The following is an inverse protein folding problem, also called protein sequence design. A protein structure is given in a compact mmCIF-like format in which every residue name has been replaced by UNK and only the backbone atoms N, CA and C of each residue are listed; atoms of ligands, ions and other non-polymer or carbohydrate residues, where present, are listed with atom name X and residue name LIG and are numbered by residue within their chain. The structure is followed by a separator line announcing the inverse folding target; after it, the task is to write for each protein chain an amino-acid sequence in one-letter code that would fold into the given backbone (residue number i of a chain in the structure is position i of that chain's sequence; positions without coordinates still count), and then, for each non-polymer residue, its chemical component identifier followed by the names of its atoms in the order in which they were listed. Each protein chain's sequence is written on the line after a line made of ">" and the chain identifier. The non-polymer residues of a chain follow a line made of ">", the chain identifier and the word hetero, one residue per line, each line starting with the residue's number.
data_IF_129873497560
#
_entry.id   IF_129873497560
#
_cell.length_a   1.000
_cell.length_b   1.000
_cell.length_c   1.000
_cell.angle_alpha   90.00
_cell.angle_beta   90.00
_cell.angle_gamma   90.00
#
_symmetry.space_group_name_H-M   'P 1'
#
loop_
_entity.id
_entity.type
_entity.pdbx_description
1 polymer ?
#
# COMPACT_ATOMS: atom_id res chain seq x y z
N UNK A 1 21.25 3.58 -8.21
CA UNK A 1 20.98 3.54 -9.85
C UNK A 1 21.77 5.31 -9.93
N UNK A 2 22.50 4.65 -11.16
CA UNK A 2 22.94 6.09 -11.68
C UNK A 2 22.59 6.07 -13.68
N UNK A 3 22.74 7.46 -14.23
CA UNK A 3 22.62 7.65 -16.01
C UNK A 3 23.48 8.23 -16.54
N UNK A 4 23.34 7.13 -17.71
CA UNK A 4 24.30 8.20 -18.58
C UNK A 4 24.14 9.34 -19.19
N UNK A 5 24.03 10.42 -19.33
CA UNK A 5 24.24 11.47 -19.99
C UNK A 5 25.08 11.84 -21.45
N UNK A 6 24.59 12.14 -22.55
CA UNK A 6 25.61 12.80 -23.69
C UNK A 6 24.54 13.69 -24.50
N UNK A 7 25.43 14.61 -24.52
CA UNK A 7 24.53 15.76 -25.59
C UNK A 7 22.98 16.49 -24.54
N UNK A 8 23.59 16.28 -23.24
CA UNK A 8 22.36 16.60 -22.53
C UNK A 8 20.96 15.80 -22.72
N UNK A 9 21.21 14.74 -22.75
CA UNK A 9 20.48 13.63 -23.05
C UNK A 9 20.36 12.60 -21.73
N UNK A 10 19.33 11.73 -21.59
CA UNK A 10 19.65 10.83 -20.75
C UNK A 10 19.82 9.09 -21.95
N UNK A 11 21.00 8.42 -22.11
CA UNK A 11 21.22 7.72 -23.14
C UNK A 11 21.35 6.16 -22.22
N UNK A 12 21.17 5.86 -20.97
CA UNK A 12 21.51 4.41 -20.77
C UNK A 12 20.94 5.14 -19.17
N UNK A 13 20.51 3.95 -18.73
CA UNK A 13 20.40 3.82 -17.16
C UNK A 13 21.86 2.58 -17.26
N UNK A 14 22.15 2.62 -15.61
CA UNK A 14 23.20 2.18 -15.07
C UNK A 14 22.87 1.77 -13.53
N UNK A 15 23.13 0.48 -13.15
CA UNK A 15 22.18 -0.24 -12.24
C UNK A 15 24.16 -0.11 -11.34
N UNK A 16 25.46 0.52 -11.65
CA UNK A 16 26.74 0.44 -11.26
C UNK A 16 27.40 -0.90 -10.68
N UNK A 17 26.67 -2.40 -11.55
CA UNK A 17 27.53 -3.35 -11.20
C UNK A 17 28.52 -4.44 -12.20
N UNK A 18 28.97 -3.34 -12.72
CA UNK A 18 29.50 -3.54 -13.59
C UNK A 18 30.29 -2.59 -14.31
N UNK A 19 31.49 -2.85 -14.65
CA UNK A 19 32.16 -1.68 -15.43
C UNK A 19 31.82 -0.95 -16.84
N UNK A 20 32.19 0.09 -17.30
CA UNK A 20 31.35 0.66 -18.19
C UNK A 20 32.56 1.26 -19.54
N UNK A 21 32.03 0.99 -20.98
CA UNK A 21 33.22 1.21 -21.81
C UNK A 21 32.31 2.45 -22.54
N UNK A 22 33.27 3.94 -22.76
CA UNK A 22 32.98 5.02 -22.61
C UNK A 22 33.80 5.72 -23.76
N UNK A 23 33.79 6.03 -24.95
CA UNK A 23 34.43 6.84 -26.02
C UNK A 23 35.95 5.56 -26.39
N UNK A 24 35.59 4.57 -26.30
CA UNK A 24 36.55 3.28 -26.57
C UNK A 24 37.29 3.25 -25.10
N UNK A 25 37.17 4.27 -24.19
CA UNK A 25 38.01 4.33 -22.69
C UNK A 25 37.07 2.53 -21.80
N UNK A 26 37.99 2.10 -21.46
CA UNK A 26 37.59 1.33 -20.22
C UNK A 26 37.32 1.53 -18.95
N UNK A 27 36.26 2.17 -18.31
CA UNK A 27 36.11 2.13 -16.29
C UNK A 27 35.70 0.64 -16.13
N UNK A 28 36.52 1.01 -14.76
CA UNK A 28 36.14 -0.64 -14.15
C UNK A 28 34.65 -0.06 -13.07
N UNK A 29 34.29 -0.97 -12.73
CA UNK A 29 33.38 -0.92 -11.27
C UNK A 29 33.14 -0.18 -10.48
N UNK A 30 34.42 0.09 -9.98
CA UNK A 30 34.81 1.43 -9.24
C UNK A 30 34.62 2.26 -8.67
N UNK A 31 34.79 2.77 -10.10
CA UNK A 31 33.80 4.05 -10.35
C UNK A 31 32.42 4.43 -9.63
N UNK A 32 31.61 3.85 -9.46
CA UNK A 32 30.16 3.67 -9.11
C UNK A 32 30.70 3.95 -7.60
N UNK A 33 31.51 3.59 -6.82
CA UNK A 33 31.72 3.45 -5.40
C UNK A 33 33.01 4.37 -4.71
N UNK A 34 34.09 4.56 -5.76
CA UNK A 34 35.06 5.26 -5.16
C UNK A 34 35.75 6.75 -5.68
N UNK A 35 34.89 6.83 -7.25
CA UNK A 35 35.20 8.16 -7.54
C UNK A 35 34.10 9.39 -6.81
N UNK A 36 34.36 10.67 -7.11
CA UNK A 36 33.71 11.31 -6.05
C UNK A 36 32.44 11.59 -7.31
N UNK A 37 31.09 12.20 -7.30
CA UNK A 37 29.94 12.94 -8.26
C UNK A 37 30.93 13.88 -9.01
N UNK A 38 31.59 14.66 -8.53
CA UNK A 38 32.48 15.49 -9.86
C UNK A 38 33.00 14.21 -10.75
N UNK A 39 33.73 13.64 -10.21
CA UNK A 39 34.33 13.18 -11.25
C UNK A 39 33.37 11.96 -12.36
N UNK A 40 32.56 11.07 -11.74
CA UNK A 40 31.50 10.73 -12.73
C UNK A 40 30.96 11.60 -13.52
N UNK A 41 30.25 12.83 -12.97
CA UNK A 41 29.77 13.75 -14.10
C UNK A 41 30.52 13.89 -15.23
N UNK A 42 32.09 14.25 -15.02
CA UNK A 42 33.20 14.71 -15.59
C UNK A 42 32.78 13.79 -17.00
N UNK A 43 32.59 12.00 -16.48
CA UNK A 43 32.64 11.13 -17.87
C UNK A 43 30.83 11.16 -18.39
N UNK A 44 30.30 12.05 -17.75
CA UNK A 44 28.50 11.67 -17.85
C UNK A 44 27.83 10.63 -17.31
N UNK A 45 28.55 10.51 -16.56
CA UNK A 45 27.64 9.27 -15.56
C UNK A 45 27.10 10.31 -13.80
N UNK A 46 25.67 10.64 -14.25
CA UNK A 46 25.46 11.26 -12.85
C UNK A 46 24.47 10.07 -12.05
N UNK A 47 24.19 10.39 -10.25
CA UNK A 47 23.53 9.74 -9.84
C UNK A 47 21.99 10.10 -9.77
N UNK A 48 21.15 9.21 -9.94
CA UNK A 48 20.09 9.51 -9.66
C UNK A 48 19.68 10.06 -8.43
N UNK A 49 18.52 10.91 -8.41
CA UNK A 49 18.25 11.66 -7.24
C UNK A 49 16.81 11.47 -7.28
N UNK A 50 16.04 10.38 -6.48
CA UNK A 50 14.40 10.14 -6.37
C UNK A 50 13.67 11.34 -5.69
N UNK A 51 13.13 11.77 -6.86
CA UNK A 51 11.81 12.88 -6.49
C UNK A 51 10.30 11.81 -5.97
N UNK A 52 9.77 11.67 -4.39
CA UNK A 52 8.53 10.65 -3.88
C UNK A 52 7.74 11.35 -3.36
N UNK A 53 7.87 13.02 -4.31
CA UNK A 53 6.36 13.83 -3.97
C UNK A 53 4.87 13.59 -4.29
N UNK A 54 5.37 12.71 -5.73
CA UNK A 54 3.63 12.02 -6.19
C UNK A 54 3.61 11.02 -5.76
N UNK A 55 4.38 10.06 -5.12
CA UNK A 55 4.58 8.83 -4.64
C UNK A 55 3.78 8.53 -3.46
N UNK A 56 2.74 7.68 -3.52
CA UNK A 56 1.18 7.37 -2.91
C UNK A 56 1.47 6.19 -2.12
N UNK A 57 0.55 5.70 -0.96
CA UNK A 57 0.84 4.74 -0.41
C UNK A 57 0.48 3.61 -1.21
N UNK A 58 0.96 2.47 -1.66
CA UNK A 58 0.40 1.62 -2.38
C UNK A 58 -0.51 0.33 -1.93
N UNK A 59 -0.77 0.30 -0.78
CA UNK A 59 -2.16 -0.11 -0.19
C UNK A 59 -3.36 0.77 -0.87
N UNK A 60 -3.08 1.76 -1.00
CA UNK A 60 -4.13 2.60 -1.73
C UNK A 60 -4.60 3.25 -3.12
N UNK A 61 -2.90 3.00 -3.54
CA UNK A 61 -2.90 3.76 -4.98
C UNK A 61 -1.91 2.34 -6.05
N UNK A 62 -1.88 2.86 -7.09
CA UNK A 62 -0.86 2.37 -8.29
C UNK A 62 -0.36 3.66 -8.48
N UNK A 63 1.38 3.33 -7.92
CA UNK A 63 1.78 4.28 -8.36
C UNK A 63 2.49 4.19 -10.36
N UNK A 64 2.40 5.35 -10.71
CA UNK A 64 2.91 5.10 -11.99
C UNK A 64 4.57 4.67 -12.22
N UNK A 65 4.99 4.24 -13.35
CA UNK A 65 6.74 4.26 -13.57
C UNK A 65 7.10 5.44 -13.63
N UNK A 66 8.38 5.74 -12.78
CA UNK A 66 8.88 6.84 -13.00
C UNK A 66 9.61 7.23 -14.15
N UNK A 67 9.59 8.67 -14.43
CA UNK A 67 9.92 9.06 -15.63
C UNK A 67 11.62 9.87 -15.21
N UNK A 68 12.18 9.58 -16.12
CA UNK A 68 13.73 10.66 -15.68
C UNK A 68 13.86 11.74 -16.40
N UNK A 69 14.46 12.43 -16.12
CA UNK A 69 14.80 14.37 -16.74
C UNK A 69 15.76 14.54 -16.22
N UNK A 70 16.68 14.95 -17.28
CA UNK A 70 18.40 15.55 -16.84
C UNK A 70 17.98 17.27 -16.91
N UNK A 71 18.54 17.51 -15.82
CA UNK A 71 18.17 19.53 -15.85
C UNK A 71 19.09 19.63 -14.67
N UNK A 72 19.74 20.95 -14.88
CA UNK A 72 20.35 21.49 -14.02
C UNK A 72 21.83 21.08 -13.50
N UNK A 73 22.48 20.23 -14.36
CA UNK A 73 23.48 19.04 -14.03
C UNK A 73 23.36 17.57 -12.91
N UNK A 74 21.90 17.03 -13.08
CA UNK A 74 21.14 16.66 -12.25
C UNK A 74 20.09 15.72 -13.14
N UNK A 75 20.65 14.38 -12.83
CA UNK A 75 19.44 13.31 -13.07
C UNK A 75 18.22 12.98 -12.06
N UNK A 76 16.85 13.65 -12.17
CA UNK A 76 16.04 13.00 -11.46
C UNK A 76 14.87 11.84 -12.13
N UNK A 77 14.79 11.19 -11.09
CA UNK A 77 13.64 10.47 -11.09
C UNK A 77 12.41 10.58 -10.50
N UNK A 78 11.11 10.92 -11.09
CA UNK A 78 9.86 11.08 -11.17
C UNK A 78 8.87 10.25 -10.77
N UNK A 79 7.91 10.20 -10.39
CA UNK A 79 6.60 9.86 -10.04
C UNK A 79 5.58 10.96 -10.29
N UNK A 80 4.76 10.21 -12.01
CA UNK A 80 3.32 10.45 -12.57
C UNK A 80 2.68 10.72 -11.11
N UNK A 81 1.44 10.88 -11.54
CA UNK A 81 -0.01 11.05 -11.05
C UNK A 81 -0.11 9.53 -10.27
N UNK A 82 -0.35 8.96 -9.57
CA UNK A 82 -1.23 7.46 -8.74
C UNK A 82 -2.72 7.25 -9.16
N UNK A 83 -3.05 6.29 -9.23
CA UNK A 83 -3.91 5.83 -9.88
C UNK A 83 -4.84 5.20 -8.53
N UNK A 84 -6.09 5.53 -8.33
CA UNK A 84 -6.41 5.18 -6.92
C UNK A 84 -7.31 3.74 -7.49
N UNK A 85 -6.95 2.64 -6.49
CA UNK A 85 -7.20 1.52 -6.42
C UNK A 85 -9.11 1.63 -6.46
N UNK A 86 -9.35 0.51 -7.25
CA UNK A 86 -10.69 -0.06 -6.64
C UNK A 86 -11.47 -0.07 -5.55
N UNK A 87 -12.25 0.92 -5.18
CA UNK A 87 -12.51 1.12 -3.69
C UNK A 87 -14.14 0.16 -3.55
N UNK A 88 -14.37 0.36 -4.42
CA UNK A 88 -16.44 -0.68 -4.62
C UNK A 88 -15.71 -2.29 -5.57
N UNK A 89 -16.60 -2.81 -5.27
CA UNK A 89 -16.39 -4.25 -6.52
C UNK A 89 -16.46 -4.12 -8.00
N UNK A 90 -15.60 -4.24 -8.92
CA UNK A 90 -16.52 -4.27 -9.93
C UNK A 90 -17.00 -5.18 -10.84
N UNK A 91 -17.91 -4.96 -11.68
CA UNK A 91 -19.05 -6.25 -11.93
C UNK A 91 -18.56 -6.51 -13.72
N UNK A 92 -18.47 -7.69 -14.15
CA UNK A 92 -19.02 -8.08 -15.85
C UNK A 92 -19.49 -7.19 -16.16
N UNK A 93 -19.51 -6.85 -17.37
CA UNK A 93 -20.41 -5.82 -18.72
C UNK A 93 -21.09 -6.88 -18.96
N UNK A 94 -21.98 -6.42 -19.95
CA UNK A 94 -22.79 -7.29 -21.34
C UNK A 94 -21.56 -7.50 -22.43
N UNK A 95 -21.04 -6.49 -22.18
CA UNK A 95 -19.69 -6.78 -23.37
C UNK A 95 -18.98 -8.17 -22.87
N UNK A 96 -18.59 -8.04 -21.68
CA UNK A 96 -17.71 -8.94 -21.14
C UNK A 96 -18.27 -10.34 -21.62
N UNK A 97 -19.72 -10.38 -21.16
CA UNK A 97 -20.12 -11.31 -21.44
C UNK A 97 -20.55 -12.09 -22.71
N UNK A 98 -20.51 -11.31 -23.76
CA UNK A 98 -20.36 -11.61 -25.34
C UNK A 98 -19.38 -11.78 -25.59
N UNK A 99 -18.19 -11.52 -24.70
CA UNK A 99 -16.48 -11.76 -24.90
C UNK A 99 -16.20 -13.33 -24.35
N UNK A 100 -16.99 -13.35 -23.30
CA UNK A 100 -17.19 -15.03 -23.18
C UNK A 100 -16.04 -14.77 -21.79
N UNK A 101 -15.67 -13.61 -20.80
CA UNK A 101 -15.08 -13.44 -19.77
C UNK A 101 -15.61 -13.25 -18.68
N UNK A 102 -17.13 -13.73 -18.40
CA UNK A 102 -17.70 -13.74 -17.48
C UNK A 102 -19.47 -13.50 -17.32
N UNK A 103 -20.12 -13.60 -16.28
CA UNK A 103 -21.88 -13.04 -16.96
C UNK A 103 -22.00 -11.86 -16.45
N UNK A 104 -22.68 -10.90 -16.93
CA UNK A 104 -23.17 -9.70 -16.42
C UNK A 104 -23.48 -9.41 -15.06
N UNK A 105 -23.34 -8.66 -14.32
CA UNK A 105 -23.44 -8.09 -12.83
C UNK A 105 -22.58 -9.16 -11.82
N UNK A 106 -22.52 -10.52 -12.16
CA UNK A 106 -21.00 -11.16 -11.69
C UNK A 106 -19.66 -10.12 -11.04
N UNK A 107 -19.69 -10.51 -10.00
CA UNK A 107 -18.33 -9.83 -9.48
C UNK A 107 -17.14 -10.44 -10.14
N UNK A 108 -16.70 -9.27 -11.13
CA UNK A 108 -14.98 -9.42 -11.85
C UNK A 108 -13.75 -9.30 -11.22
N UNK A 109 -13.84 -8.54 -10.28
CA UNK A 109 -12.57 -8.14 -9.33
C UNK A 109 -13.40 -7.45 -7.97
N UNK A 110 -12.63 -7.81 -7.12
CA UNK A 110 -13.50 -7.69 -5.51
C UNK A 110 -12.69 -6.35 -5.53
N UNK A 111 -13.26 -4.94 -4.83
CA UNK A 111 -12.60 -3.83 -3.94
C UNK A 111 -11.84 -3.81 -3.05
N UNK A 112 -11.30 -2.80 -3.07
CA UNK A 112 -10.77 -2.74 -1.34
C UNK A 112 -11.89 -2.52 0.25
N UNK A 113 -13.10 -2.07 -0.47
CA UNK A 113 -13.77 -2.40 1.11
C UNK A 113 -14.20 -3.80 1.04
N UNK A 114 -14.05 -4.89 -0.25
CA UNK A 114 -14.33 -5.96 0.03
C UNK A 114 -13.34 -6.75 1.38
N UNK A 115 -11.68 -6.57 0.87
CA UNK A 115 -10.91 -6.94 1.48
C UNK A 115 -10.89 -6.11 3.13
N UNK A 116 -10.61 -5.11 3.10
CA UNK A 116 -11.34 -4.60 4.63
C UNK A 116 -11.45 -5.32 5.21
N UNK A 117 -13.06 -5.40 4.54
CA UNK A 117 -14.16 -6.00 5.53
C UNK A 117 -13.52 -7.62 5.76
N UNK A 118 -13.24 -8.20 5.23
CA UNK A 118 -12.79 -9.34 5.29
C UNK A 118 -11.79 -9.36 6.62
N UNK A 119 -10.60 -8.56 6.68
CA UNK A 119 -9.92 -8.07 7.27
C UNK A 119 -10.10 -8.28 9.08
N UNK A 120 -11.21 -7.22 8.88
CA UNK A 120 -11.76 -6.92 9.95
C UNK A 120 -12.99 -8.06 10.38
N UNK A 121 -13.32 -8.68 9.54
CA UNK A 121 -13.98 -10.04 10.02
C UNK A 121 -12.71 -11.17 10.67
N UNK A 122 -12.30 -11.01 10.18
CA UNK A 122 -10.74 -12.13 10.44
C UNK A 122 -10.32 -11.83 12.04
N UNK A 123 -10.31 -10.29 12.38
CA UNK A 123 -9.95 -9.77 13.76
C UNK A 123 -10.58 -10.20 14.71
N UNK A 124 -11.74 -10.16 14.48
CA UNK A 124 -12.71 -10.01 15.48
C UNK A 124 -13.01 -11.46 15.46
N UNK A 125 -12.86 -12.29 14.50
CA UNK A 125 -13.36 -13.56 14.87
C UNK A 125 -12.03 -14.48 15.53
N UNK A 126 -10.77 -13.65 15.68
CA UNK A 126 -9.74 -14.36 16.17
C UNK A 126 -9.49 -13.38 17.65
N UNK A 127 -10.29 -12.40 18.23
CA UNK A 127 -10.20 -12.44 19.27
C UNK A 127 -11.47 -13.05 20.45
N UNK A 128 -12.64 -13.28 19.47
CA UNK A 128 -13.69 -14.08 20.04
C UNK A 128 -13.43 -15.33 20.22
N UNK A 129 -12.62 -16.32 19.13
CA UNK A 129 -11.84 -17.30 19.70
C UNK A 129 -11.24 -18.01 20.68
N UNK A 130 -10.91 -16.73 21.49
CA UNK A 130 -10.03 -16.57 22.57
C UNK A 130 -10.80 -17.01 24.30
N UNK A 131 -11.68 -17.01 23.85
CA UNK A 131 -13.03 -17.12 24.77
C UNK A 131 -14.07 -17.91 24.56
N UNK A 132 -14.29 -18.66 23.27
CA UNK A 132 -15.38 -19.46 22.72
C UNK A 132 -15.49 -21.07 23.90
N UNK A 133 -14.14 -21.12 24.46
CA UNK A 133 -14.22 -22.25 25.12
C UNK A 133 -15.29 -22.29 26.98
N UNK A 134 -15.43 -20.81 26.91
CA UNK A 134 -16.74 -20.28 27.73
C UNK A 134 -18.05 -21.03 26.92
N UNK A 135 -18.35 -20.74 26.00
CA UNK A 135 -20.04 -20.67 25.38
C UNK A 135 -19.83 -22.34 25.78
N UNK A 136 -18.48 -23.39 24.95
CA UNK A 136 -18.51 -24.66 25.18
C UNK A 136 -19.41 -25.65 26.81
N UNK A 137 -18.28 -24.88 27.77
CA UNK A 137 -18.54 -25.09 28.76
C UNK A 137 -19.63 -24.83 29.48
N UNK A 138 -20.04 -23.11 29.02
CA UNK A 138 -21.52 -23.52 28.99
C UNK A 138 -22.43 -24.35 29.12
N UNK A 139 -22.63 -24.61 27.43
CA UNK A 139 -23.46 -25.50 27.05
C UNK A 139 -23.38 -27.27 27.67
N UNK A 140 -22.42 -27.29 27.64
CA UNK A 140 -21.79 -29.12 28.33
C UNK A 140 -22.33 -29.00 30.03
N UNK A 141 -21.95 -28.38 30.66
CA UNK A 141 -22.07 -27.73 31.84
C UNK A 141 -22.65 -26.99 32.77
N UNK A 142 -23.71 -26.07 31.87
CA UNK A 142 -24.51 -25.31 32.53
C UNK A 142 -23.35 -23.92 33.53
N UNK A 143 -22.00 -23.75 33.41
CA UNK A 143 -21.35 -23.24 33.78
C UNK A 143 -21.60 -21.74 33.35
N UNK A 144 -21.69 -20.92 34.33
CA UNK A 144 -22.06 -19.18 33.98
C UNK A 144 -20.34 -19.05 33.32
N UNK A 145 -20.95 -17.80 31.99
CA UNK A 145 -20.20 -16.83 31.71
C UNK A 145 -19.42 -15.94 32.46
N UNK A 146 -18.60 -15.70 33.01
CA UNK A 146 -18.28 -14.65 33.86
C UNK A 146 -18.76 -13.15 32.75
N UNK A 147 -19.28 -12.30 33.18
CA UNK A 147 -19.97 -11.05 32.94
C UNK A 147 -18.56 -10.07 32.02
N UNK A 148 -17.50 -10.11 32.60
CA UNK A 148 -16.70 -9.51 31.97
C UNK A 148 -16.44 -10.09 30.47
N UNK A 149 -16.47 -11.29 30.30
CA UNK A 149 -16.24 -12.37 28.98
C UNK A 149 -17.57 -11.63 28.11
N UNK A 150 -18.43 -11.88 28.68
CA UNK A 150 -19.56 -11.57 27.80
C UNK A 150 -19.72 -10.27 27.52
N UNK A 151 -19.14 -9.14 28.73
CA UNK A 151 -19.23 -7.75 28.10
C UNK A 151 -18.26 -7.82 26.53
N UNK A 152 -16.90 -8.02 27.33
CA UNK A 152 -15.55 -7.85 26.09
C UNK A 152 -16.33 -8.77 24.80
N UNK A 153 -16.67 -9.89 24.76
CA UNK A 153 -17.54 -10.54 23.33
C UNK A 153 -18.43 -9.80 22.47
N UNK A 154 -19.24 -8.58 23.40
CA UNK A 154 -20.46 -7.92 23.02
C UNK A 154 -19.61 -6.52 22.21
N UNK A 155 -18.74 -6.21 23.15
CA UNK A 155 -17.93 -4.94 22.50
C UNK A 155 -17.02 -5.14 21.74
N UNK A 156 -16.60 -6.52 21.17
CA UNK A 156 -15.67 -6.79 19.90
C UNK A 156 -16.97 -7.32 18.54
N UNK A 157 -17.89 -7.57 18.79
CA UNK A 157 -19.34 -7.58 17.73
C UNK A 157 -19.57 -6.07 17.63
N UNK A 158 -19.82 -5.45 18.25
CA UNK A 158 -20.38 -3.98 18.25
C UNK A 158 -18.98 -3.25 17.42
N UNK A 159 -17.69 -3.20 17.92
CA UNK A 159 -16.85 -2.78 17.01
C UNK A 159 -16.63 -3.54 15.90
N UNK A 160 -16.69 -4.80 15.30
CA UNK A 160 -16.72 -5.10 14.01
C UNK A 160 -18.03 -4.24 13.10
N UNK A 161 -19.24 -4.54 13.79
CA UNK A 161 -20.16 -3.98 12.92
C UNK A 161 -19.86 -2.29 12.52
N UNK A 162 -19.55 -1.51 13.74
CA UNK A 162 -18.97 -0.38 13.36
C UNK A 162 -17.73 0.24 12.47
N UNK A 163 -16.66 -0.57 12.38
CA UNK A 163 -15.83 -1.08 11.38
C UNK A 163 -16.53 -1.07 9.93
N UNK A 164 -17.08 -2.15 9.45
CA UNK A 164 -17.87 -2.45 8.25
C UNK A 164 -18.70 -1.62 7.64
N UNK A 165 -19.42 -0.78 9.03
CA UNK A 165 -20.15 0.19 8.14
C UNK A 165 -19.05 1.68 7.85
N UNK A 166 -18.17 1.92 8.74
CA UNK A 166 -17.53 2.93 8.25
C UNK A 166 -16.82 2.84 6.92
N UNK A 167 -16.18 1.58 6.89
CA UNK A 167 -15.50 1.44 5.99
C UNK A 167 -16.47 0.95 4.34
N UNK A 168 -17.91 0.53 4.57
CA UNK A 168 -18.99 0.08 3.57
C UNK A 168 -19.44 2.00 3.61
N UNK A 169 -19.51 2.62 4.09
CA UNK A 169 -19.94 3.89 4.24
C UNK A 169 -18.97 4.96 3.21
N UNK A 170 -18.21 4.64 3.23
CA UNK A 170 -16.40 5.75 2.26
C UNK A 170 -17.02 5.59 0.95
N UNK A 171 -16.93 7.11 0.70
CA UNK A 171 -17.29 7.49 -0.72
C UNK A 171 -16.11 6.89 -1.68
N UNK A 172 -14.77 6.86 -1.82
CA UNK A 172 -13.81 6.17 -2.63
C UNK A 172 -12.57 5.92 -1.77
N UNK A 173 -11.25 5.77 -2.16
CA UNK A 173 -10.36 4.96 -1.85
C UNK A 173 -9.54 6.47 -0.92
N UNK A 174 -9.86 7.80 -0.86
CA UNK A 174 -9.04 8.51 0.05
C UNK A 174 -9.74 8.23 0.82
N UNK A 175 -11.16 8.22 1.20
CA UNK A 175 -12.06 8.20 2.53
C UNK A 175 -11.51 6.81 3.11
N UNK A 176 -11.37 5.96 2.36
CA UNK A 176 -10.63 5.02 3.24
C UNK A 176 -9.74 5.01 3.70
N UNK A 177 -8.49 5.60 3.21
CA UNK A 177 -6.94 6.10 3.09
C UNK A 177 -7.24 6.59 4.48
N UNK A 178 -8.48 7.87 4.56
CA UNK A 178 -8.62 8.78 5.95
C UNK A 178 -8.74 8.11 6.94
N UNK A 179 -9.55 6.29 7.03
CA UNK A 179 -10.19 5.94 8.32
C UNK A 179 -8.88 5.03 8.53
N UNK A 180 -8.12 4.62 8.12
CA UNK A 180 -6.88 4.13 8.47
C UNK A 180 -5.78 4.68 8.75
N UNK A 181 -5.72 5.83 8.56
CA UNK A 181 -4.36 7.21 9.26
C UNK A 181 -4.62 7.37 10.02
N UNK A 182 -3.55 6.75 11.09
CA UNK A 182 -3.44 7.38 12.48
C UNK A 182 -2.89 9.37 12.56
N UNK A 183 -3.64 9.55 13.34
CA UNK A 183 -2.90 10.90 13.48
C UNK A 183 -2.64 11.41 14.94
N UNK A 184 -1.60 11.80 15.24
CA UNK A 184 -1.32 12.08 16.75
C UNK A 184 -2.11 13.48 17.40
N UNK A 185 -2.73 13.70 18.35
CA UNK A 185 -3.21 14.76 18.97
C UNK A 185 -1.89 15.92 19.66
N UNK A 186 -2.65 16.69 20.15
CA UNK A 186 -1.94 17.86 21.13
C UNK A 186 -0.96 17.28 22.55
N UNK A 187 -1.59 16.36 22.66
CA UNK A 187 -1.00 15.16 24.13
C UNK A 187 -0.20 14.07 23.53
N UNK A 188 0.09 13.48 22.42
CA UNK A 188 1.06 13.08 21.95
C UNK A 188 -0.11 11.38 21.68
N UNK A 189 -0.96 11.28 21.76
CA UNK A 189 -2.23 9.91 21.38
C UNK A 189 -2.67 10.22 20.23
N UNK A 190 -2.25 8.89 19.70
CA UNK A 190 -2.12 8.27 18.42
C UNK A 190 -3.87 7.55 18.29
N UNK A 191 -4.24 8.23 17.27
CA UNK A 191 -5.79 7.25 16.76
C UNK A 191 -5.83 7.71 15.51
N UNK A 192 -6.76 6.70 14.79
CA UNK A 192 -7.39 6.61 13.58
C UNK A 192 -9.28 7.14 13.41
N UNK A 193 -9.77 7.18 12.75
CA UNK A 193 -11.17 7.65 12.35
C UNK A 193 -12.04 6.11 12.53
N UNK A 194 -11.14 5.28 12.23
CA UNK A 194 -11.84 3.90 11.79
C UNK A 194 -11.34 3.44 13.56
N UNK A 195 -12.69 2.39 13.97
CA UNK A 195 -12.69 2.19 15.36
C UNK A 195 -11.55 0.78 15.56
N UNK A 196 -11.69 0.66 16.64
CA UNK A 196 -10.32 -0.60 16.88
C UNK A 196 -10.77 -2.21 17.57
N UNK A 197 -10.82 -3.21 17.13
CA UNK A 197 -11.04 -4.41 18.21
C UNK A 197 -10.72 -4.47 18.98
N UNK A 198 -11.63 -4.47 20.24
CA UNK A 198 -10.60 -4.54 21.58
C UNK A 198 -9.78 -5.76 21.54
N UNK A 199 -9.07 -5.93 22.84
CA UNK A 199 -7.99 -6.79 22.75
C UNK A 199 -8.54 -7.44 24.71
N UNK A 200 -8.37 -8.52 25.17
CA UNK A 200 -8.84 -9.40 26.18
C UNK A 200 -7.69 -9.01 27.18
#
# INVERSE_FOLDING_TARGET
>A
MFALVESGSITKMLNGNKGITLNNLQYPRAIYTLWTEAERNAIGIYSIVYNDTNKKDERWYINTNQSYAFANNKVTATYGSATAKAHADTTWTAEDEEDGKGTEGEVATRGLKYNLIQTVKAQAAGELAKTDWYITRKTEKNTAIPSAITTHRNLVRSRQAAMETSITNASDTAALETLYTYTTDSDGVHSRPLAEIPTL
#
